data_IF_676417788685
#
_entry.id   IF_676417788685
#
_cell.length_a   1.000
_cell.length_b   1.000
_cell.length_c   1.000
_cell.angle_alpha   90.00
_cell.angle_beta   90.00
_cell.angle_gamma   90.00
#
_symmetry.space_group_name_H-M   'P 1'
#
loop_
_entity.id
_entity.type
_entity.pdbx_description
1 polymer ?
#
# COMPACT_ATOMS: atom_id res chain seq x y z
N UNK A 1 -17.19 15.09 5.10
CA UNK A 1 -17.31 13.53 4.35
C UNK A 1 -16.05 12.76 4.70
N UNK A 2 -16.29 11.73 5.45
CA UNK A 2 -15.26 10.87 5.79
C UNK A 2 -14.23 10.30 4.56
N UNK A 3 -12.70 10.55 4.72
CA UNK A 3 -11.60 9.94 3.68
C UNK A 3 -11.98 8.45 3.72
N UNK A 4 -12.48 8.03 4.38
CA UNK A 4 -12.38 6.92 4.80
C UNK A 4 -13.97 5.74 3.49
N UNK A 5 -13.39 5.19 2.84
CA UNK A 5 -13.91 4.21 1.64
C UNK A 5 -14.44 2.60 2.15
N UNK A 6 -15.86 2.70 2.96
CA UNK A 6 -16.19 0.98 2.88
C UNK A 6 -16.89 0.34 2.00
N UNK A 7 -16.27 -0.73 1.52
CA UNK A 7 -16.98 -1.93 1.09
C UNK A 7 -17.92 -2.59 1.14
N UNK A 8 -19.37 -2.79 0.67
CA UNK A 8 -19.53 -3.95 1.17
C UNK A 8 -19.24 -5.34 0.75
N UNK A 9 -19.53 -6.43 1.44
CA UNK A 9 -18.96 -7.89 0.98
C UNK A 9 -18.58 -8.27 -0.47
N UNK A 10 -17.21 -8.32 -1.05
CA UNK A 10 -17.55 -9.29 -2.13
C UNK A 10 -16.35 -10.03 -2.05
N UNK A 11 -16.44 -10.59 -3.10
CA UNK A 11 -15.25 -11.94 -3.34
C UNK A 11 -13.72 -12.02 -3.34
N UNK A 12 -13.26 -10.48 -3.63
CA UNK A 12 -11.79 -10.38 -3.81
C UNK A 12 -11.70 -9.48 -2.46
N UNK A 13 -12.39 -9.01 -1.91
CA UNK A 13 -11.67 -8.56 -0.69
C UNK A 13 -12.39 -9.32 0.45
N UNK A 14 -13.16 -10.29 0.69
CA UNK A 14 -13.53 -11.20 1.68
C UNK A 14 -12.67 -12.05 1.74
N UNK A 15 -12.29 -12.75 0.78
CA UNK A 15 -10.71 -13.85 0.37
C UNK A 15 -9.54 -13.12 1.56
N UNK A 16 -9.41 -11.72 1.23
CA UNK A 16 -8.33 -11.49 1.80
C UNK A 16 -8.46 -11.06 3.45
N UNK A 17 -9.51 -10.79 3.78
CA UNK A 17 -10.50 -10.93 5.29
C UNK A 17 -10.22 -11.65 5.73
N UNK A 18 -10.63 -13.35 5.08
CA UNK A 18 -10.17 -14.42 5.49
C UNK A 18 -9.64 -15.24 5.71
N UNK A 19 -8.32 -14.56 4.74
CA UNK A 19 -6.63 -15.98 4.60
C UNK A 19 -5.70 -14.84 5.39
N UNK A 20 -6.14 -13.67 6.13
CA UNK A 20 -5.20 -12.50 6.46
C UNK A 20 -3.87 -13.03 7.16
N UNK A 21 -4.54 -13.75 7.83
CA UNK A 21 -3.30 -14.76 9.16
C UNK A 21 -2.56 -15.17 8.25
N UNK A 22 -2.89 -16.35 7.30
CA UNK A 22 -2.15 -17.05 6.43
C UNK A 22 -0.74 -16.06 5.44
N UNK A 23 -1.92 -15.19 4.90
CA UNK A 23 -1.13 -14.10 4.01
C UNK A 23 0.08 -13.68 4.93
N UNK A 24 -0.39 -13.57 5.82
CA UNK A 24 0.50 -12.20 6.75
C UNK A 24 1.90 -13.47 7.12
N UNK A 25 1.71 -14.58 7.34
CA UNK A 25 2.76 -15.64 7.54
C UNK A 25 3.20 -15.98 7.00
N UNK A 26 2.50 -16.45 5.52
CA UNK A 26 3.84 -16.48 3.90
C UNK A 26 4.58 -15.61 3.69
N UNK A 27 4.55 -14.15 3.72
CA UNK A 27 5.22 -13.06 3.56
C UNK A 27 6.05 -12.75 5.16
N UNK A 28 5.96 -13.25 6.06
CA UNK A 28 7.03 -13.07 6.87
C UNK A 28 7.98 -14.47 6.78
N UNK A 29 7.31 -15.81 6.49
CA UNK A 29 8.51 -16.72 5.80
C UNK A 29 9.15 -16.61 4.68
N UNK A 30 8.57 -15.98 3.86
CA UNK A 30 8.87 -16.07 2.81
C UNK A 30 10.55 -15.03 2.41
N UNK A 31 10.42 -13.88 3.37
CA UNK A 31 11.37 -12.94 3.84
C UNK A 31 12.30 -13.38 4.18
N UNK A 32 12.03 -14.45 5.89
CA UNK A 32 12.94 -15.00 6.05
C UNK A 32 14.25 -15.73 5.47
N UNK A 33 13.24 -17.01 4.69
CA UNK A 33 14.08 -17.44 3.69
C UNK A 33 15.03 -17.29 2.67
N UNK A 34 14.07 -15.46 2.42
CA UNK A 34 15.06 -15.11 1.21
C UNK A 34 16.12 -14.36 1.71
N UNK A 35 16.39 -13.55 2.90
CA UNK A 35 17.39 -12.93 3.51
C UNK A 35 17.81 -13.55 4.76
N UNK A 36 17.53 -14.64 5.07
CA UNK A 36 18.10 -14.98 6.60
C UNK A 36 17.78 -14.67 7.82
N UNK A 37 17.46 -13.28 7.82
CA UNK A 37 16.56 -12.20 8.82
C UNK A 37 15.23 -12.63 8.91
N UNK A 38 15.11 -11.94 10.09
CA UNK A 38 13.86 -11.85 10.57
C UNK A 38 13.00 -10.44 10.12
N UNK A 39 12.03 -9.75 10.15
CA UNK A 39 11.03 -8.51 9.90
C UNK A 39 12.10 -7.32 10.79
N UNK A 40 11.89 -7.50 11.85
CA UNK A 40 12.87 -6.61 12.70
C UNK A 40 14.29 -6.29 12.43
N UNK A 41 15.20 -7.46 11.67
CA UNK A 41 16.72 -7.40 11.11
C UNK A 41 16.70 -6.71 9.60
N UNK A 42 15.81 -7.16 9.22
CA UNK A 42 16.17 -5.91 7.93
C UNK A 42 16.29 -4.62 8.21
N UNK A 43 17.17 -4.63 7.99
CA UNK A 43 17.98 -3.20 8.06
C UNK A 43 18.65 -2.44 6.76
N UNK A 44 19.07 -3.55 6.06
CA UNK A 44 19.60 -3.12 4.54
C UNK A 44 18.92 -2.96 3.65
N UNK A 45 17.60 -3.64 2.94
CA UNK A 45 17.05 -3.85 2.41
C UNK A 45 16.46 -2.13 2.44
N UNK A 46 16.70 -1.33 2.46
CA UNK A 46 15.84 0.25 1.90
C UNK A 46 16.07 -0.27 0.39
N UNK A 47 14.88 -0.32 0.38
CA UNK A 47 14.69 0.00 -1.00
C UNK A 47 15.04 1.37 -1.07
N UNK A 48 15.56 2.07 -1.55
CA UNK A 48 15.88 2.98 -2.34
C UNK A 48 14.25 4.05 -2.67
N UNK A 49 13.31 3.92 -2.24
CA UNK A 49 12.34 4.74 -2.59
C UNK A 49 12.83 6.17 -2.37
N UNK A 50 13.68 6.73 -2.99
CA UNK A 50 14.23 7.44 -3.24
C UNK A 50 13.09 8.81 -3.78
N UNK A 51 11.59 8.41 -3.82
CA UNK A 51 10.57 9.16 -4.04
C UNK A 51 10.55 10.71 -3.54
N UNK A 52 10.84 12.12 -4.41
CA UNK A 52 11.14 13.25 -3.36
C UNK A 52 9.65 13.51 -4.25
N UNK A 53 8.78 14.19 -3.32
CA UNK A 53 7.45 14.76 -3.71
C UNK A 53 7.85 16.01 -4.42
N UNK A 54 7.29 16.10 -5.36
CA UNK A 54 7.60 16.68 -7.03
C UNK A 54 7.38 18.32 -6.19
N UNK A 55 5.91 18.25 -5.73
CA UNK A 55 5.96 19.40 -4.60
C UNK A 55 7.03 20.36 -3.79
N UNK A 56 7.35 19.10 -2.77
CA UNK A 56 7.91 20.11 -1.48
C UNK A 56 9.58 19.75 -1.64
N UNK A 57 10.29 18.76 -2.32
CA UNK A 57 11.30 18.38 -2.69
C UNK A 57 11.79 17.95 -1.27
N UNK A 58 10.71 16.96 -0.23
CA UNK A 58 11.24 16.70 0.07
C UNK A 58 11.55 15.36 0.45
N UNK A 59 12.08 14.43 1.10
CA UNK A 59 12.10 12.38 1.02
C UNK A 59 10.72 12.33 1.85
N UNK A 60 10.15 11.52 0.84
CA UNK A 60 8.81 11.46 1.20
C UNK A 60 8.75 9.89 2.03
N UNK A 61 9.58 8.96 2.26
CA UNK A 61 10.27 8.00 3.01
C UNK A 61 11.19 8.24 4.26
N UNK A 62 11.42 8.14 5.45
CA UNK A 62 12.66 8.12 6.32
C UNK A 62 12.65 6.75 7.45
N UNK A 63 13.59 6.59 7.42
CA UNK A 63 13.45 5.38 8.36
C UNK A 63 13.59 4.29 7.47
N UNK A 64 13.27 2.98 7.80
CA UNK A 64 13.16 1.64 6.91
C UNK A 64 11.97 1.22 6.52
N UNK A 65 11.76 1.47 5.27
CA UNK A 65 10.20 0.76 4.80
C UNK A 65 10.78 -0.15 3.40
N UNK A 66 10.14 -1.64 3.60
CA UNK A 66 10.64 -2.47 2.70
C UNK A 66 9.33 -2.05 1.89
N UNK A 67 9.92 -2.00 0.56
CA UNK A 67 8.32 -3.03 -0.61
C UNK A 67 8.67 -3.93 -1.46
N UNK A 68 7.69 -5.06 -0.92
CA UNK A 68 8.00 -6.07 -2.17
C UNK A 68 6.37 -6.47 -2.83
N UNK A 69 6.65 -5.94 -3.80
CA UNK A 69 6.10 -5.98 -4.87
C UNK A 69 5.57 -7.81 -5.56
N UNK A 70 4.41 -7.91 -5.54
CA UNK A 70 3.93 -9.28 -5.85
C UNK A 70 3.33 -9.47 -7.57
N UNK A 71 2.61 -8.09 -7.97
CA UNK A 71 2.46 -8.14 -9.15
C UNK A 71 1.97 -6.45 -9.63
N UNK A 72 2.54 -6.44 -10.54
CA UNK A 72 2.04 -4.84 -11.23
C UNK A 72 1.70 -5.23 -12.76
N UNK A 73 0.76 -4.67 -13.49
CA UNK A 73 0.29 -4.78 -14.47
C UNK A 73 1.02 -4.10 -15.44
N UNK A 74 1.65 -4.36 -16.59
CA UNK A 74 2.63 -3.53 -17.44
C UNK A 74 2.10 -1.91 -18.02
N UNK A 75 0.79 -2.20 -17.85
CA UNK A 75 -0.11 -0.67 -18.27
C UNK A 75 0.51 0.33 -17.28
N UNK A 76 0.69 -0.17 -15.33
CA UNK A 76 0.52 0.69 -14.45
C UNK A 76 2.44 1.17 -14.57
N UNK A 77 2.85 0.44 -15.16
CA UNK A 77 4.86 1.19 -15.17
C UNK A 77 4.85 2.24 -16.70
N UNK A 78 3.77 2.47 -17.50
CA UNK A 78 3.91 3.70 -18.28
C UNK A 78 3.51 5.04 -17.69
N UNK A 79 2.93 4.63 -17.08
CA UNK A 79 2.57 6.36 -15.69
C UNK A 79 3.63 6.86 -15.39
N UNK A 80 3.54 8.37 -15.08
CA UNK A 80 5.49 9.02 -15.34
C UNK A 80 5.99 8.23 -13.35
N UNK A 81 5.01 8.14 -12.54
CA UNK A 81 5.47 7.98 -11.19
C UNK A 81 6.01 6.62 -11.14
N UNK A 82 5.83 5.53 -12.04
CA UNK A 82 6.60 4.16 -12.05
C UNK A 82 7.73 4.62 -12.97
N UNK A 83 7.49 5.31 -13.88
CA UNK A 83 9.06 6.03 -13.90
C UNK A 83 9.85 6.55 -13.47
N UNK A 84 9.58 7.17 -12.56
CA UNK A 84 9.93 8.32 -11.49
C UNK A 84 10.58 7.41 -10.45
N UNK A 85 9.97 5.92 -10.02
CA UNK A 85 10.30 4.99 -9.08
C UNK A 85 11.58 4.13 -9.63
N UNK A 86 11.99 4.33 -10.81
CA UNK A 86 12.80 3.37 -11.84
C UNK A 86 12.19 1.68 -11.34
N UNK A 87 11.50 2.18 -11.84
CA UNK A 87 10.81 0.57 -11.77
C UNK A 87 10.86 0.02 -13.44
N UNK A 88 11.97 -1.28 -13.29
CA UNK A 88 12.02 -1.94 -14.93
C UNK A 88 10.69 -2.71 -15.05
N UNK A 89 10.09 -3.35 -15.77
CA UNK A 89 9.12 -4.16 -16.53
C UNK A 89 9.95 -5.40 -15.86
N UNK A 90 11.09 -5.48 -16.42
CA UNK A 90 11.71 -7.28 -15.98
C UNK A 90 12.19 -7.42 -14.64
N UNK A 91 12.64 -6.18 -13.85
CA UNK A 91 12.72 -6.95 -12.61
C UNK A 91 11.42 -6.63 -11.72
N UNK A 92 10.20 -6.38 -12.14
CA UNK A 92 8.65 -6.51 -11.20
C UNK A 92 8.15 -8.00 -11.35
N UNK A 93 8.41 -8.31 -12.79
CA UNK A 93 8.31 -9.71 -13.32
C UNK A 93 9.20 -11.05 -12.45
N UNK A 94 10.22 -10.59 -12.36
CA UNK A 94 11.16 -11.55 -12.06
C UNK A 94 10.84 -11.39 -10.82
N UNK A 95 10.72 -10.72 -9.91
CA UNK A 95 10.12 -10.80 -8.38
C UNK A 95 9.16 -11.07 -7.92
N UNK A 96 7.73 -10.73 -8.93
CA UNK A 96 6.98 -11.73 -8.90
C UNK A 96 7.01 -13.14 -9.08
N UNK A 97 7.43 -13.78 -9.90
CA UNK A 97 7.48 -15.18 -10.10
C UNK A 97 8.12 -15.65 -9.04
N UNK A 98 9.33 -15.56 -8.64
CA UNK A 98 10.55 -15.44 -7.15
C UNK A 98 9.81 -15.54 -6.20
N UNK A 99 8.58 -14.53 -5.82
CA UNK A 99 8.01 -14.60 -4.61
C UNK A 99 6.59 -14.97 -4.40
N UNK A 100 6.04 -15.48 -5.92
CA UNK A 100 4.61 -16.19 -5.42
C UNK A 100 4.38 -17.66 -4.90
N UNK A 101 5.24 -18.37 -5.60
CA UNK A 101 5.41 -19.81 -5.43
C UNK A 101 5.12 -19.73 -3.66
N UNK A 102 5.61 -19.12 -3.00
CA UNK A 102 6.20 -19.39 -1.64
C UNK A 102 4.94 -18.69 -0.82
N UNK A 103 4.16 -18.41 -1.50
CA UNK A 103 2.90 -17.65 -0.97
C UNK A 103 1.55 -18.26 -1.59
N UNK A 104 1.39 -19.98 -1.63
CA UNK A 104 0.15 -20.37 -1.96
C UNK A 104 -1.16 -19.73 -1.74
N UNK A 105 -1.54 -18.97 -0.84
CA UNK A 105 -2.57 -18.17 -0.15
C UNK A 105 -3.04 -17.02 -1.22
N UNK A 106 -1.74 -16.20 -1.38
CA UNK A 106 -1.81 -15.32 -2.12
C UNK A 106 -1.23 -15.80 -3.83
N UNK A 107 -1.13 -16.64 -4.37
CA UNK A 107 -1.23 -17.56 -5.65
C UNK A 107 -2.65 -18.10 -6.00
N UNK A 108 -3.28 -18.52 -4.91
CA UNK A 108 -4.46 -18.85 -5.15
C UNK A 108 -5.56 -17.46 -5.57
N UNK A 109 -5.26 -16.55 -4.58
CA UNK A 109 -6.35 -15.25 -5.33
C UNK A 109 -5.60 -14.89 -6.10
N UNK A 110 -4.51 -14.44 -6.49
CA UNK A 110 -4.04 -13.71 -7.58
C UNK A 110 -4.69 -14.93 -9.15
N UNK A 111 -4.63 -15.78 -9.17
CA UNK A 111 -4.99 -16.66 -10.30
C UNK A 111 -6.67 -16.74 -10.15
N UNK A 112 -7.41 -16.47 -8.93
CA UNK A 112 -8.84 -16.12 -9.25
C UNK A 112 -9.20 -14.68 -9.77
N UNK A 113 -8.31 -13.61 -9.41
CA UNK A 113 -8.68 -12.14 -9.42
C UNK A 113 -7.82 -11.46 -10.29
N UNK A 114 -6.84 -11.98 -10.78
CA UNK A 114 -5.44 -10.75 -11.46
C UNK A 114 -6.27 -10.09 -12.31
N UNK A 115 -7.20 -10.21 -13.76
CA UNK A 115 -7.54 -9.82 -14.06
C UNK A 115 -8.64 -8.10 -13.70
N UNK A 116 -8.87 -8.36 -12.35
CA UNK A 116 -9.30 -6.90 -12.16
C UNK A 116 -8.41 -6.22 -11.11
N UNK A 117 -7.34 -6.68 -10.90
CA UNK A 117 -5.95 -5.84 -9.82
C UNK A 117 -5.24 -5.28 -10.85
N UNK A 118 -4.20 -3.78 -10.42
CA UNK A 118 -3.18 -3.10 -11.24
C UNK A 118 -1.81 -3.68 -10.62
N UNK A 119 -2.39 -3.65 -9.20
CA UNK A 119 -1.19 -4.05 -8.17
C UNK A 119 -1.35 -4.58 -6.97
N UNK A 120 0.27 -5.23 -6.56
CA UNK A 120 -0.52 -6.37 -5.01
C UNK A 120 0.94 -5.82 -4.40
N UNK A 121 1.39 -4.90 -3.69
CA UNK A 121 2.92 -5.04 -2.61
C UNK A 121 2.39 -4.86 -1.24
N UNK A 122 3.32 -5.54 -0.67
CA UNK A 122 3.63 -5.31 0.71
C UNK A 122 3.84 -4.39 0.78
N UNK A 123 3.88 -3.73 1.70
CA UNK A 123 4.97 -2.69 2.56
C UNK A 123 5.13 -3.06 4.07
N UNK A 124 6.14 -2.87 4.57
CA UNK A 124 6.68 -3.31 5.63
C UNK A 124 7.76 -1.95 6.09
N UNK A 125 6.77 -1.43 7.33
CA UNK A 125 8.06 -0.01 7.90
C UNK A 125 8.24 -0.87 9.18
N UNK A 126 9.34 -0.38 9.44
CA UNK A 126 10.11 -0.32 10.82
C UNK A 126 9.88 0.78 11.80
N UNK A 127 10.12 0.12 13.32
CA UNK A 127 10.30 1.44 13.74
C UNK A 127 10.96 2.69 13.83
N UNK A 128 10.88 3.91 13.85
CA UNK A 128 11.10 4.49 13.37
C UNK A 128 10.95 5.62 12.36
N UNK A 129 10.18 4.30 11.62
CA UNK A 129 9.97 5.51 9.99
C UNK A 129 9.11 6.53 9.73
N UNK A 130 9.19 6.94 8.92
CA UNK A 130 8.24 8.23 8.87
C UNK A 130 7.72 8.27 7.16
N UNK A 131 6.57 8.18 6.86
CA UNK A 131 6.06 8.20 5.40
C UNK A 131 5.81 9.96 5.44
N UNK A 132 6.20 10.62 5.05
CA UNK A 132 5.66 12.29 5.34
C UNK A 132 4.53 12.69 4.39
N UNK A 133 3.98 13.53 4.57
CA UNK A 133 2.31 13.62 4.39
C UNK A 133 2.55 13.55 2.57
N UNK A 134 1.83 12.99 2.15
CA UNK A 134 2.01 13.33 0.60
C UNK A 134 0.41 13.06 -0.01
N UNK A 135 0.02 13.41 -1.01
CA UNK A 135 -0.99 12.47 -2.12
C UNK A 135 -0.57 11.42 -2.86
N UNK A 136 -1.48 10.48 -3.02
CA UNK A 136 -1.35 9.32 -3.82
C UNK A 136 -0.97 9.81 -4.94
N UNK A 137 -0.48 8.51 -6.05
CA UNK A 137 -0.65 8.63 -7.22
C UNK A 137 -1.35 8.52 -8.39
N UNK A 138 -1.54 9.01 -9.58
CA UNK A 138 -2.59 9.59 -10.53
C UNK A 138 -3.17 7.62 -10.72
N UNK A 139 -2.94 6.89 -10.40
CA UNK A 139 -3.13 5.61 -10.92
C UNK A 139 -4.34 5.23 -9.94
N UNK A 140 -4.56 5.94 -8.40
CA UNK A 140 -5.83 5.73 -7.91
C UNK A 140 -6.97 6.30 -8.55
N UNK A 141 -6.72 7.10 -9.75
CA UNK A 141 -7.99 7.82 -10.67
C UNK A 141 -8.47 6.56 -10.85
N UNK A 142 -7.99 5.51 -11.42
CA UNK A 142 -8.36 4.25 -12.19
C UNK A 142 -8.69 3.17 -10.93
N UNK A 143 -8.24 2.72 -9.82
CA UNK A 143 -8.25 2.26 -9.04
C UNK A 143 -8.72 2.00 -7.52
N UNK A 144 -9.20 1.31 -7.23
CA UNK A 144 -9.46 1.29 -5.44
C UNK A 144 -8.43 0.64 -5.09
N UNK A 145 -7.42 1.92 -4.35
CA UNK A 145 -6.21 1.33 -3.62
C UNK A 145 -6.89 0.59 -2.05
N UNK A 146 -6.98 -0.48 -1.60
CA UNK A 146 -6.72 -1.04 -0.57
C UNK A 146 -6.20 -1.36 0.00
N UNK A 147 -6.21 -1.61 1.22
CA UNK A 147 -5.12 -2.25 2.48
C UNK A 147 -5.46 -3.30 3.31
N UNK A 148 -4.67 -4.19 3.39
CA UNK A 148 -4.91 -4.84 4.27
C UNK A 148 -3.82 -5.09 5.38
N UNK A 149 -4.00 -4.54 7.01
CA UNK A 149 -2.96 -4.71 7.72
C UNK A 149 -2.75 -6.26 8.01
N UNK A 150 -1.41 -6.66 7.95
CA UNK A 150 -1.08 -7.79 8.59
C UNK A 150 -0.58 -7.80 10.17
N UNK A 151 0.34 -6.65 10.22
CA UNK A 151 0.64 -6.26 11.67
C UNK A 151 0.29 -5.05 11.75
N UNK A 152 0.08 -4.92 13.32
CA UNK A 152 0.16 -3.59 13.66
C UNK A 152 0.91 -3.43 14.95
N UNK A 153 1.09 -1.92 15.24
CA UNK A 153 1.52 -1.49 16.41
C UNK A 153 0.59 -0.40 16.70
N UNK A 154 -0.44 -0.27 18.05
CA UNK A 154 -0.75 1.01 18.36
C UNK A 154 -0.06 2.32 18.55
N UNK A 155 1.18 2.58 18.48
CA UNK A 155 2.22 3.66 18.11
C UNK A 155 2.20 3.89 17.05
N UNK A 156 1.73 3.06 15.94
CA UNK A 156 2.14 3.52 14.52
C UNK A 156 1.00 4.20 14.03
N UNK A 157 0.75 5.05 14.19
CA UNK A 157 -0.50 6.20 13.57
C UNK A 157 -0.84 6.46 11.90
N UNK A 158 -1.63 6.79 11.73
CA UNK A 158 -1.67 6.97 10.21
C UNK A 158 -2.49 8.13 10.19
N UNK A 159 -2.20 8.64 9.47
CA UNK A 159 -2.95 10.22 9.21
C UNK A 159 -3.51 10.50 8.33
N UNK A 160 -4.98 11.10 7.85
CA UNK A 160 -5.42 11.29 6.62
C UNK A 160 -6.09 12.75 7.52
N UNK A 161 -5.18 13.62 6.52
CA UNK A 161 -5.79 15.48 7.14
C UNK A 161 -5.57 15.28 8.48
N UNK A 162 -6.51 15.69 8.86
CA UNK A 162 -6.29 16.15 10.79
C UNK A 162 -7.09 14.51 11.73
N UNK A 163 -7.20 13.83 10.87
CA UNK A 163 -7.90 12.60 11.36
C UNK A 163 -6.88 11.77 11.60
N UNK A 164 -6.61 10.83 12.71
CA UNK A 164 -5.52 10.11 13.02
C UNK A 164 -6.45 8.78 13.18
N UNK A 165 -5.90 7.87 12.68
CA UNK A 165 -6.03 6.28 12.89
C UNK A 165 -4.82 5.43 13.05
N UNK A 166 -5.62 3.83 13.76
CA UNK A 166 -4.11 2.94 14.15
C UNK A 166 -4.99 1.63 13.82
N UNK A 167 -4.34 1.39 12.56
CA UNK A 167 -5.19 -0.14 12.18
C UNK A 167 -4.44 -1.14 13.00
N UNK A 168 -5.68 -2.56 13.00
CA UNK A 168 -5.40 -3.81 13.63
C UNK A 168 -5.00 -4.69 12.52
N UNK A 169 -4.67 -5.78 13.18
CA UNK A 169 -4.61 -6.80 12.21
C UNK A 169 -5.81 -7.62 12.01
N UNK A 170 -6.19 -7.64 10.41
CA UNK A 170 -7.29 -8.26 9.91
C UNK A 170 -8.08 -6.71 9.35
N UNK A 171 -7.91 -5.71 9.87
CA UNK A 171 -8.46 -4.56 9.37
C UNK A 171 -7.91 -4.66 7.90
N UNK A 172 -9.19 -4.50 6.93
CA UNK A 172 -9.08 -3.93 5.49
C UNK A 172 -10.16 -2.54 5.42
N UNK A 173 -8.76 -1.82 4.78
CA UNK A 173 -9.34 -0.56 4.99
C UNK A 173 -9.05 0.32 3.49
N UNK A 174 -9.75 1.30 3.16
CA UNK A 174 -9.47 2.06 2.09
C UNK A 174 -9.57 3.49 1.82
N UNK A 175 -8.98 4.59 1.65
CA UNK A 175 -9.39 6.02 1.55
C UNK A 175 -8.90 6.59 0.12
N UNK A 176 -9.77 7.78 -0.37
CA UNK A 176 -8.80 8.37 -1.56
C UNK A 176 -7.75 8.58 -1.48
N UNK A 177 -6.56 7.84 -1.53
CA UNK A 177 -5.22 8.79 -1.26
C UNK A 177 -4.83 9.62 -2.24
N UNK A 178 -5.47 9.61 -3.65
CA UNK A 178 -5.17 10.60 -4.57
C UNK A 178 -5.89 12.14 -4.44
N UNK A 179 -7.05 11.95 -3.41
CA UNK A 179 -7.83 13.23 -2.73
C UNK A 179 -6.79 13.60 -1.29
N UNK A 180 -6.86 13.21 -0.73
CA UNK A 180 -6.57 13.23 1.04
C UNK A 180 -5.20 13.27 0.74
N UNK A 181 -4.97 14.07 1.60
CA UNK A 181 -3.66 14.56 2.26
C UNK A 181 -3.33 13.50 3.62
N UNK A 182 -1.76 12.32 3.26
CA UNK A 182 -1.81 11.59 4.22
C UNK A 182 -0.38 11.37 4.41
N UNK A 183 0.05 10.33 5.63
CA UNK A 183 1.38 9.73 5.96
C UNK A 183 1.38 9.43 7.15
N UNK A 184 2.64 8.48 7.46
CA UNK A 184 2.46 7.60 8.45
C UNK A 184 3.72 8.18 8.92
N UNK A 185 3.42 8.11 10.76
CA UNK A 185 4.60 7.85 11.59
C UNK A 185 4.93 6.68 12.78
N UNK A 186 5.63 6.10 12.66
CA UNK A 186 5.97 4.99 13.65
C UNK A 186 6.93 5.05 14.49
N UNK A 187 6.20 5.14 15.93
CA UNK A 187 6.80 5.42 16.97
C UNK A 187 6.92 4.11 18.07
N UNK A 188 6.05 2.96 17.14
CA UNK A 188 6.14 1.50 18.01
C UNK A 188 7.43 0.73 18.16
N UNK A 189 7.35 -0.81 18.19
CA UNK A 189 8.33 -1.32 18.36
C UNK A 189 8.60 -2.53 17.74
N UNK A 190 7.19 -2.43 17.32
CA UNK A 190 6.71 -3.83 15.96
C UNK A 190 6.97 -3.38 14.57
N UNK A 191 7.28 -4.21 13.68
CA UNK A 191 7.02 -3.76 12.39
C UNK A 191 5.45 -3.93 11.69
N UNK A 192 4.97 -2.68 10.91
CA UNK A 192 3.81 -2.69 10.47
C UNK A 192 4.41 -3.25 8.87
N UNK A 193 3.14 -3.91 8.88
CA UNK A 193 3.16 -4.70 7.57
C UNK A 193 1.93 -4.67 7.26
N UNK A 194 1.54 -3.54 5.31
CA UNK A 194 0.30 -4.19 5.00
C UNK A 194 0.82 -4.65 3.72
N UNK A 195 -0.59 -5.18 3.07
CA UNK A 195 -0.82 -5.54 1.42
C UNK A 195 -1.94 -5.04 1.30
N UNK A 196 -1.00 -3.64 0.13
CA UNK A 196 -1.58 -2.77 -0.23
C UNK A 196 -2.16 -3.16 -1.79
N UNK A 197 -3.10 -2.96 -2.20
CA UNK A 197 -3.53 -3.84 -3.50
C UNK A 197 -4.58 -2.68 -4.16
N UNK A 198 -4.18 -2.65 -5.48
CA UNK A 198 -4.97 -1.59 -6.48
C UNK A 198 -6.22 -2.90 -7.46
N UNK A 199 -6.92 -2.25 -6.57
CA UNK A 199 -8.29 -3.59 -7.81
C UNK A 199 -8.88 -2.25 -8.51
N UNK A 200 -9.08 -2.87 -9.92
CA UNK A 200 -9.81 -1.78 -10.70
C UNK A 200 -11.17 -1.05 -10.28
N UNK A 201 -11.54 0.02 -10.31
CA UNK A 201 -12.48 1.08 -10.09
C UNK A 201 -13.98 0.18 -10.88
N UNK A 202 -13.83 -0.10 -12.32
CA UNK A 202 -14.69 -0.89 -12.80
C UNK A 202 -15.40 -2.15 -12.09
N UNK A 203 -14.35 -2.89 -11.37
CA UNK A 203 -14.92 -4.19 -10.40
C UNK A 203 -15.33 -3.59 -9.33
N UNK A 204 -15.28 -2.75 -8.81
CA UNK A 204 -15.30 -2.37 -7.08
C UNK A 204 -16.40 -1.48 -7.05
N UNK A 205 -16.72 -0.35 -8.18
CA UNK A 205 -17.57 0.90 -8.38
C UNK A 205 -18.96 0.46 -7.43
N UNK A 206 -19.11 -0.98 -7.86
CA UNK A 206 -20.59 -1.06 -7.33
C UNK A 206 -21.22 -2.21 -5.84
N UNK A 207 -20.02 -1.87 -5.51
CA UNK A 207 -19.33 -2.19 -3.94
C UNK A 207 -18.90 -1.28 -3.01
N UNK A 208 -18.15 0.01 -3.54
CA UNK A 208 -17.65 1.22 -2.72
C UNK A 208 -19.13 1.94 -2.03
N UNK A 209 -19.59 1.61 -0.58
CA UNK A 209 -20.41 2.63 -0.22
C UNK A 209 -20.51 3.55 -0.02
N UNK A 210 -18.86 4.18 0.22
CA UNK A 210 -18.92 5.46 0.75
C UNK A 210 -18.07 6.30 0.63
N UNK A 211 -17.94 5.97 -1.41
CA UNK A 211 -16.97 6.30 -2.55
C UNK A 211 -18.02 7.46 -3.08
N UNK A 212 -17.75 8.90 -2.97
CA UNK A 212 -18.53 9.75 -4.22
C UNK A 212 -17.46 9.74 -5.22
N UNK A 213 -17.59 9.66 -6.20
CA UNK A 213 -16.17 10.14 -7.47
C UNK A 213 -16.70 11.89 -7.22
N UNK A 214 -15.40 11.80 -7.58
CA UNK A 214 -15.05 13.28 -7.51
C UNK A 214 -13.71 13.83 -8.56
N UNK A 215 -14.20 14.94 -9.30
CA UNK A 215 -13.06 15.63 -10.53
C UNK A 215 -11.69 15.17 -10.16
N UNK A 216 -10.76 14.58 -10.51
CA UNK A 216 -9.37 14.43 -10.39
C UNK A 216 -8.75 16.02 -10.43
N UNK A 217 -8.13 16.14 -9.60
CA UNK A 217 -7.56 17.25 -9.69
C UNK A 217 -5.87 17.04 -9.46
N UNK A 218 -5.32 17.84 -10.52
CA UNK A 218 -3.61 17.30 -10.27
C UNK A 218 -2.82 18.00 -9.15
N UNK A 219 -2.02 16.98 -8.34
CA UNK A 219 -1.42 17.31 -7.56
C UNK A 219 -0.71 19.11 -7.33
N UNK A 220 -0.22 19.47 -8.08
CA UNK A 220 0.10 21.15 -8.36
C UNK A 220 -1.27 21.65 -8.33
N UNK A 221 -2.36 21.68 -8.47
CA UNK A 221 -3.71 22.21 -8.19
C UNK A 221 -4.21 22.08 -6.96
N UNK A 222 -3.86 21.37 -6.28
CA UNK A 222 -4.23 20.74 -4.54
C UNK A 222 -4.15 21.71 -3.80
N UNK A 223 -5.01 22.36 -2.96
CA UNK A 223 -4.25 22.88 -1.53
C UNK A 223 -4.06 22.17 -0.71
N UNK A 224 -2.71 22.38 0.12
CA UNK A 224 -2.30 21.62 1.19
C UNK A 224 -2.51 21.84 1.98
N UNK A 225 -3.52 20.80 2.59
CA UNK A 225 -4.55 21.17 4.31
C UNK A 225 -3.28 21.57 5.05
N UNK A 226 -3.76 22.05 6.39
CA UNK A 226 -3.20 23.03 7.55
C UNK A 226 -2.56 21.42 8.27
N UNK A 227 -2.01 20.03 8.48
CA UNK A 227 -1.61 19.66 9.15
C UNK A 227 -1.46 19.97 10.88
N UNK A 228 -1.80 19.90 11.78
CA UNK A 228 -1.36 19.68 13.13
C UNK A 228 -0.55 18.73 13.78
N UNK A 229 0.40 19.20 13.98
CA UNK A 229 1.43 18.18 14.74
C UNK A 229 0.61 16.96 15.69
N UNK A 230 1.30 15.56 14.89
CA UNK A 230 0.66 14.17 15.39
C UNK A 230 1.64 13.34 15.83
#
# INVERSE_FOLDING_TARGET
>A
MSAYIRFRPNPITDYLIEHWEQIRDEFVAQRFAKTGKNLLELQDESTKLNYVSSRRKEKLFEGRIVAAALYVKPEVLTIPEAKQMNWQPNEIERRWEDNIDQMPTMKKWLNMYQEHLASVVFYAAQPGSVINHHFGVESTRYNFRVHLCLTGDPDCKFNIENEIYTWVPGDLFAFDDAMYFHGIKHRGTRPRIVLAVDIKKTTLQDFAIDFVERPFIPDAQKPFPVIYDW
#
